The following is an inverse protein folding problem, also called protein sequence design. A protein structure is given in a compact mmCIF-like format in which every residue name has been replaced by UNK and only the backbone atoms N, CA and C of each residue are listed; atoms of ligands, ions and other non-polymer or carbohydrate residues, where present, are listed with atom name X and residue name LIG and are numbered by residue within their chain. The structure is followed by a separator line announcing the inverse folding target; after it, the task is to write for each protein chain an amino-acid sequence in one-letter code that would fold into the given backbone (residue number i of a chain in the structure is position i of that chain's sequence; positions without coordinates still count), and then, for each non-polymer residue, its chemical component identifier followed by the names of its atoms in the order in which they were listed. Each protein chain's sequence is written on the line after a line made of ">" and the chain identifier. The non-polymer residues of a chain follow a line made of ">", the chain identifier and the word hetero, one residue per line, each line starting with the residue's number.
data_IF_525894691173
#
_entry.id   IF_525894691173
#
_cell.length_a   1.000
_cell.length_b   1.000
_cell.length_c   1.000
_cell.angle_alpha   90.00
_cell.angle_beta   90.00
_cell.angle_gamma   90.00
#
_symmetry.space_group_name_H-M   'P 1'
#
loop_
_entity.id
_entity.type
_entity.pdbx_description
1 polymer ?
#
# COMPACT_ATOMS: atom_id res chain seq x y z
N UNK A 1 4.08 -35.51 16.67
CA UNK A 1 4.05 -35.33 16.57
C UNK A 1 4.07 -34.16 16.39
N UNK A 2 3.89 -34.23 16.48
CA UNK A 2 4.17 -33.56 15.76
C UNK A 2 4.37 -32.95 15.92
N UNK A 3 4.08 -32.37 15.85
CA UNK A 3 4.30 -32.02 15.55
C UNK A 3 4.00 -31.02 15.47
N UNK A 4 4.27 -31.41 15.31
CA UNK A 4 3.63 -30.70 15.27
C UNK A 4 3.72 -29.44 14.74
N UNK A 5 3.79 -29.61 14.85
CA UNK A 5 3.29 -29.47 14.76
C UNK A 5 3.75 -28.15 14.08
N UNK A 6 3.40 -27.84 14.06
CA UNK A 6 3.43 -27.51 13.86
C UNK A 6 3.31 -26.74 13.61
N UNK A 7 3.11 -26.55 13.11
CA UNK A 7 3.12 -25.90 12.88
C UNK A 7 2.25 -24.72 13.34
N UNK A 8 2.61 -25.71 12.79
CA UNK A 8 1.55 -24.79 13.01
C UNK A 8 1.57 -23.73 13.49
N UNK A 9 1.94 -23.32 14.01
CA UNK A 9 2.02 -21.92 13.55
C UNK A 9 1.80 -21.10 12.92
N UNK A 10 1.58 -21.42 11.84
CA UNK A 10 1.01 -21.14 10.92
C UNK A 10 0.09 -20.26 10.32
N UNK A 11 -1.02 -20.24 11.40
CA UNK A 11 -2.06 -20.06 11.18
C UNK A 11 -2.25 -18.50 12.16
N UNK A 12 -1.25 -18.57 13.10
CA UNK A 12 -1.07 -17.35 13.97
C UNK A 12 -0.88 -16.07 13.36
N UNK A 13 0.22 -16.26 12.33
CA UNK A 13 1.14 -15.34 11.43
C UNK A 13 -0.19 -14.55 10.46
N UNK A 14 -1.15 -16.15 10.02
CA UNK A 14 -2.28 -15.34 8.88
C UNK A 14 -2.75 -14.39 9.67
N UNK A 15 -3.13 -13.83 10.64
CA UNK A 15 -4.20 -12.97 11.86
C UNK A 15 -3.71 -11.77 11.23
N UNK A 16 -2.54 -11.56 11.68
CA UNK A 16 -2.40 -10.23 11.06
C UNK A 16 -1.91 -9.81 9.51
N UNK A 17 -2.00 -10.75 8.96
CA UNK A 17 -2.45 -10.67 7.53
C UNK A 17 -3.52 -10.17 7.05
N UNK A 18 -4.46 -10.65 7.60
CA UNK A 18 -5.48 -9.81 7.23
C UNK A 18 -5.74 -9.01 7.25
N UNK A 19 -5.93 -7.67 8.14
CA UNK A 19 -6.02 -6.43 8.03
C UNK A 19 -4.65 -5.52 7.13
N UNK A 20 -3.55 -6.43 6.77
CA UNK A 20 -2.28 -5.86 6.13
C UNK A 20 -3.23 -6.34 4.24
N UNK A 21 -4.19 -6.94 4.37
CA UNK A 21 -4.51 -6.83 2.96
C UNK A 21 -5.83 -6.84 2.86
N UNK A 22 -6.33 -5.96 2.12
CA UNK A 22 -7.63 -5.27 1.86
C UNK A 22 -7.97 -5.17 0.43
N UNK A 23 -8.69 -5.96 -0.20
CA UNK A 23 -9.02 -6.49 -1.64
C UNK A 23 -9.87 -5.24 -2.02
N UNK A 24 -10.70 -4.86 -1.17
CA UNK A 24 -11.94 -3.86 -1.07
C UNK A 24 -10.88 -2.25 -1.46
N UNK A 25 -10.51 -1.54 -0.78
CA UNK A 25 -9.37 -0.85 -0.23
C UNK A 25 -8.88 -1.16 -2.17
N UNK A 26 -8.08 -1.71 -2.11
CA UNK A 26 -7.38 -2.11 -3.73
C UNK A 26 -8.22 -1.27 -4.63
N UNK A 27 -9.19 -2.28 -4.72
CA UNK A 27 -10.14 -1.43 -5.92
C UNK A 27 -10.96 -0.33 -5.82
N UNK A 28 -10.54 0.66 -4.39
CA UNK A 28 -11.80 1.81 -4.57
C UNK A 28 -10.34 2.56 -4.98
N UNK A 29 -8.90 2.21 -4.37
CA UNK A 29 -7.75 3.20 -4.91
C UNK A 29 -7.80 3.21 -6.45
N UNK A 30 -8.23 1.73 -7.21
CA UNK A 30 -8.00 2.26 -8.82
C UNK A 30 -8.89 2.70 -9.41
N UNK A 31 -10.03 3.31 -8.65
CA UNK A 31 -10.94 4.11 -9.33
C UNK A 31 -10.12 5.48 -9.69
N UNK A 32 -9.65 5.93 -8.56
CA UNK A 32 -8.80 7.25 -8.88
C UNK A 32 -7.61 7.76 -9.95
N UNK A 33 -7.78 8.54 -10.17
CA UNK A 33 -6.05 8.45 -11.59
C UNK A 33 -4.72 8.87 -10.56
N UNK A 34 -4.31 8.39 -11.31
CA UNK A 34 -2.67 8.85 -11.02
C UNK A 34 -2.58 9.53 -9.84
N UNK A 35 -1.89 10.11 -8.63
CA UNK A 35 -1.45 10.97 -7.77
C UNK A 35 -0.72 11.76 -8.18
N UNK A 36 0.13 11.58 -9.15
CA UNK A 36 1.11 12.74 -10.02
C UNK A 36 0.27 13.53 -10.30
N UNK A 37 0.99 15.16 -10.16
CA UNK A 37 0.05 16.37 -10.08
C UNK A 37 0.36 16.28 -11.90
N UNK A 38 -0.88 16.69 -12.09
CA UNK A 38 -1.14 16.79 -13.53
C UNK A 38 -1.23 15.58 -14.14
N UNK A 39 -1.19 14.60 -13.77
CA UNK A 39 -1.48 13.35 -14.59
C UNK A 39 -3.02 12.50 -13.99
N UNK A 40 -3.58 12.75 -15.66
CA UNK A 40 -5.14 12.38 -15.43
C UNK A 40 -4.82 10.50 -16.05
N UNK A 41 -3.62 9.92 -16.20
CA UNK A 41 -3.55 8.65 -16.76
C UNK A 41 -4.98 7.62 -15.58
N UNK A 42 -5.62 6.84 -16.61
CA UNK A 42 -5.88 5.32 -15.93
C UNK A 42 -5.85 4.59 -17.40
N UNK A 43 -5.49 3.52 -16.81
CA UNK A 43 -6.09 2.78 -15.13
C UNK A 43 -4.94 3.01 -14.55
N UNK A 44 -5.01 3.03 -12.94
CA UNK A 44 -3.76 3.19 -12.24
C UNK A 44 -3.78 2.03 -11.20
N UNK A 45 -2.50 2.15 -10.77
CA UNK A 45 -1.79 0.33 -9.79
C UNK A 45 -1.97 0.66 -8.73
N UNK A 46 -1.89 -0.24 -7.55
CA UNK A 46 -2.18 0.23 -6.08
C UNK A 46 -0.52 0.35 -5.92
N UNK A 47 0.10 1.07 -5.53
CA UNK A 47 1.83 1.44 -5.26
C UNK A 47 1.76 1.70 -3.67
N UNK A 48 2.25 0.79 -3.03
CA UNK A 48 2.52 0.47 -1.42
C UNK A 48 3.96 1.31 -1.34
N UNK A 49 3.76 1.96 -0.55
CA UNK A 49 4.89 3.38 -0.20
C UNK A 49 5.39 2.81 1.65
N UNK A 50 6.36 2.72 1.05
CA UNK A 50 7.33 2.11 2.58
C UNK A 50 7.82 3.26 3.70
N UNK A 51 8.69 4.08 3.03
CA UNK A 51 8.97 5.10 3.92
C UNK A 51 8.30 5.51 5.19
N UNK A 52 8.91 5.68 6.53
CA UNK A 52 8.14 5.92 7.68
C UNK A 52 6.29 5.04 7.55
N UNK A 53 6.15 3.30 7.51
CA UNK A 53 4.93 2.98 7.04
C UNK A 53 5.47 1.44 7.99
N UNK A 54 4.53 0.37 8.12
CA UNK A 54 4.84 -0.35 8.71
C UNK A 54 5.22 -2.01 7.40
N UNK A 55 6.10 -1.21 6.49
CA UNK A 55 7.01 -2.29 6.18
C UNK A 55 8.30 -2.47 6.40
N UNK A 56 8.73 -3.57 6.14
CA UNK A 56 10.15 -3.63 6.40
C UNK A 56 11.42 -4.24 5.28
N UNK A 57 12.10 -5.27 5.80
CA UNK A 57 13.22 -5.37 4.50
C UNK A 57 12.44 -6.47 3.90
N UNK A 58 11.38 -7.22 4.45
CA UNK A 58 10.78 -8.55 4.17
C UNK A 58 9.60 -8.83 4.19
N UNK A 59 9.07 -7.63 4.28
CA UNK A 59 7.94 -7.68 4.66
C UNK A 59 6.97 -6.44 4.04
N UNK A 60 6.47 -6.24 2.96
CA UNK A 60 5.67 -5.28 2.33
C UNK A 60 4.82 -4.99 3.21
N UNK A 61 4.41 -3.31 3.21
CA UNK A 61 3.93 -2.72 4.14
C UNK A 61 2.31 -3.09 3.71
N UNK A 62 1.28 -3.01 4.81
CA UNK A 62 -0.25 -2.88 4.52
C UNK A 62 -0.85 -2.31 3.76
N UNK A 63 -1.86 -2.99 3.48
CA UNK A 63 -2.72 -1.86 2.30
C UNK A 63 -3.46 -0.67 2.64
N UNK A 64 -3.00 -0.34 4.19
CA UNK A 64 -3.05 1.05 3.81
C UNK A 64 -2.71 2.12 4.03
N UNK A 65 -1.21 1.47 3.25
CA UNK A 65 -0.20 2.60 2.80
C UNK A 65 -0.22 2.46 1.00
N UNK A 66 -1.09 2.72 0.79
CA UNK A 66 -0.80 2.50 -0.71
C UNK A 66 -1.52 4.48 -1.53
N UNK A 67 -0.97 4.28 -3.03
CA UNK A 67 -1.19 5.10 -3.69
C UNK A 67 -1.75 4.94 -4.75
N UNK A 68 -2.27 5.66 -5.54
CA UNK A 68 -2.72 5.18 -7.27
C UNK A 68 -1.51 6.05 -7.87
N UNK A 69 -0.81 4.94 -8.77
CA UNK A 69 -0.08 5.56 -9.81
C UNK A 69 -0.41 4.84 -10.85
N UNK A 70 -0.43 5.18 -12.12
CA UNK A 70 -0.09 5.04 -13.23
C UNK A 70 0.80 3.88 -13.53
N UNK A 71 0.69 3.08 -14.54
CA UNK A 71 1.84 2.41 -14.85
C UNK A 71 3.25 2.59 -14.69
N UNK A 72 3.24 3.34 -15.77
CA UNK A 72 4.50 4.18 -15.81
C UNK A 72 5.05 5.08 -14.66
N UNK A 73 4.57 5.60 -13.76
CA UNK A 73 4.77 6.41 -12.47
C UNK A 73 5.30 5.86 -11.55
N UNK A 74 4.44 4.51 -11.93
CA UNK A 74 4.53 3.30 -10.54
C UNK A 74 6.04 2.70 -10.64
N UNK A 75 6.17 2.16 -12.45
CA UNK A 75 7.56 2.14 -12.31
C UNK A 75 8.71 3.36 -12.11
N UNK A 76 7.95 4.43 -12.43
CA UNK A 76 9.51 5.22 -11.95
C UNK A 76 9.89 5.40 -10.42
N UNK A 77 8.90 5.36 -9.71
CA UNK A 77 8.95 5.17 -8.28
C UNK A 77 9.73 4.41 -8.35
N UNK A 78 10.05 3.09 -8.19
CA UNK A 78 10.45 1.69 -8.29
C UNK A 78 11.95 2.65 -9.09
N UNK A 79 12.36 2.53 -9.95
CA UNK A 79 13.76 3.25 -10.78
C UNK A 79 14.18 4.72 -9.36
N UNK A 80 13.32 5.53 -9.54
CA UNK A 80 14.34 6.53 -8.46
C UNK A 80 13.89 5.80 -6.85
N UNK A 81 13.55 5.16 -6.13
CA UNK A 81 13.73 5.28 -4.66
C UNK A 81 12.55 6.34 -4.33
N UNK A 82 11.48 6.10 -3.20
CA UNK A 82 10.39 7.32 -2.86
C UNK A 82 10.77 8.15 -3.06
N UNK A 83 11.98 8.41 -2.30
CA UNK A 83 12.70 9.98 -1.82
C UNK A 83 12.56 10.81 -2.91
N UNK A 84 13.48 10.10 -3.89
CA UNK A 84 13.83 11.38 -5.08
C UNK A 84 12.85 11.12 -5.85
N UNK A 85 10.93 10.13 -5.77
CA UNK A 85 10.07 9.99 -6.47
C UNK A 85 9.28 11.61 -5.74
N UNK A 86 9.32 11.66 -4.59
CA UNK A 86 8.95 12.83 -3.32
C UNK A 86 9.56 13.88 -3.88
N UNK A 87 10.77 14.08 -4.14
CA UNK A 87 11.43 15.42 -4.45
C UNK A 87 10.86 15.33 -6.02
N UNK A 88 10.64 14.90 -6.56
CA UNK A 88 11.00 15.33 -8.26
C UNK A 88 9.36 16.18 -8.31
N UNK A 89 8.14 15.20 -7.70
CA UNK A 89 7.02 15.53 -7.85
C UNK A 89 6.52 16.44 -6.50
N UNK A 90 6.89 16.58 -5.75
CA UNK A 90 6.49 17.37 -4.44
C UNK A 90 5.21 16.69 -4.58
N UNK A 91 5.59 15.48 -3.78
CA UNK A 91 4.59 14.56 -3.38
C UNK A 91 5.29 14.18 -1.55
N UNK A 92 3.83 14.52 -1.04
CA UNK A 92 4.20 13.15 -0.10
C UNK A 92 3.49 12.17 0.12
N UNK A 93 4.39 11.14 -0.07
CA UNK A 93 3.71 9.99 -0.52
C UNK A 93 3.39 9.27 0.78
N UNK A 94 3.61 9.24 2.27
CA UNK A 94 2.91 8.58 3.38
C UNK A 94 1.95 9.76 3.86
N UNK A 95 1.89 11.04 2.93
CA UNK A 95 0.49 11.91 3.58
C UNK A 95 -0.49 11.43 2.91
N UNK A 96 -0.23 11.33 1.01
CA UNK A 96 -0.80 10.64 0.31
C UNK A 96 -1.55 9.03 0.72
N UNK A 97 -1.07 8.52 1.15
CA UNK A 97 -1.43 7.07 1.84
C UNK A 97 -2.60 7.75 2.89
N UNK A 98 -1.80 8.32 3.81
CA UNK A 98 -2.51 8.34 4.58
C UNK A 98 -3.87 9.11 4.20
N UNK A 99 -4.34 9.74 3.48
CA UNK A 99 -5.39 10.65 2.66
C UNK A 99 -6.43 9.38 2.18
N UNK A 100 -5.58 8.56 1.40
CA UNK A 100 -6.48 7.74 0.67
C UNK A 100 -7.25 6.79 1.91
N UNK A 101 -6.21 6.25 3.00
CA UNK A 101 -6.74 5.35 3.90
C UNK A 101 -7.73 6.07 4.65
N UNK A 102 -7.97 7.54 5.12
CA UNK A 102 -8.87 8.14 5.67
C UNK A 102 -10.00 8.12 4.65
N UNK A 103 -10.03 8.56 3.86
CA UNK A 103 -11.41 9.05 3.14
C UNK A 103 -11.83 7.41 2.46
N UNK A 104 -11.23 6.06 2.45
CA UNK A 104 -11.47 4.94 2.01
C UNK A 104 -12.55 4.23 2.76
N UNK A 105 -13.92 4.26 2.17
CA UNK A 105 -14.78 3.28 2.59
C UNK A 105 -14.83 1.91 3.68
N UNK A 106 -13.40 1.81 3.21
CA UNK A 106 -13.06 0.46 4.51
C UNK A 106 -11.55 1.20 4.94
N UNK A 107 -11.83 2.02 5.69
CA UNK A 107 -11.22 2.46 6.78
C UNK A 107 -10.59 1.23 7.64
N UNK A 108 -12.18 1.15 8.43
CA UNK A 108 -11.76 0.07 9.07
C UNK A 108 -10.94 -0.83 9.33
N UNK A 109 -10.95 -1.69 8.06
CA UNK A 109 -10.75 -2.71 7.90
C UNK A 109 -8.96 -2.47 7.53
N UNK A 110 -8.44 -1.42 7.34
CA UNK A 110 -6.99 -1.27 7.38
C UNK A 110 -6.13 -0.74 8.77
N UNK A 111 -7.30 -0.31 9.31
CA UNK A 111 -6.24 0.03 11.19
C UNK A 111 -6.93 -1.62 11.64
N UNK A 112 -6.91 -2.55 11.13
CA UNK A 112 -7.04 -4.02 12.09
C UNK A 112 -7.98 -4.11 13.36
N UNK A 113 -8.97 -3.13 12.99
CA UNK A 113 -9.94 -2.85 14.02
C UNK A 113 -11.47 -3.96 13.74
#
# INVERSE_FOLDING_TARGET
>A
MTECPLPKKVVKSDRPRVWRVCPAHRAWIRKHHCSVPACQTLPVECAHIRIGTDGGIALKPSDRWIISLCAEHHREQHQLGERRFQTKYRLDLVGLAREFARKSPHFAKLIGS
#
